data_IF_787894166191
#
_entry.id   IF_787894166191
#
_cell.length_a   1.000
_cell.length_b   1.000
_cell.length_c   1.000
_cell.angle_alpha   90.00
_cell.angle_beta   90.00
_cell.angle_gamma   90.00
#
_symmetry.space_group_name_H-M   'P 1'
#
loop_
_entity.id
_entity.type
_entity.pdbx_description
1 polymer ?
#
# COMPACT_ATOMS: atom_id res chain seq x y z
N UNK A 1 16.18 -14.21 14.72
CA UNK A 1 16.45 -15.66 15.76
C UNK A 1 16.79 -14.81 17.09
N UNK A 2 16.11 -15.49 17.87
CA UNK A 2 16.20 -14.84 19.23
C UNK A 2 16.11 -15.93 20.37
N UNK A 3 16.51 -15.91 21.34
CA UNK A 3 16.68 -17.19 22.56
C UNK A 3 15.56 -16.28 23.30
N UNK A 4 14.94 -17.43 23.54
CA UNK A 4 13.48 -17.15 24.90
C UNK A 4 14.21 -17.95 26.05
N UNK A 5 13.34 -17.98 27.24
CA UNK A 5 13.18 -18.53 28.43
C UNK A 5 11.94 -18.81 29.14
N UNK A 6 11.64 -19.53 29.86
CA UNK A 6 10.82 -20.13 30.69
C UNK A 6 10.15 -19.21 31.87
N UNK A 7 9.20 -18.39 31.96
CA UNK A 7 8.86 -17.75 32.91
C UNK A 7 9.85 -18.08 34.40
N UNK A 8 9.73 -19.06 34.88
CA UNK A 8 9.84 -19.63 36.15
C UNK A 8 11.69 -19.33 36.24
N UNK A 9 12.19 -19.79 35.23
CA UNK A 9 13.84 -19.74 35.00
C UNK A 9 14.21 -18.46 35.19
N UNK A 10 13.41 -17.62 34.59
CA UNK A 10 13.45 -15.97 35.07
C UNK A 10 13.32 -15.55 36.68
N UNK A 11 12.61 -15.89 37.20
CA UNK A 11 11.87 -15.99 38.85
C UNK A 11 12.99 -16.73 39.28
N UNK A 12 13.46 -17.44 39.04
CA UNK A 12 14.57 -18.43 40.01
C UNK A 12 15.91 -17.57 39.90
N UNK A 13 16.38 -16.86 38.78
CA UNK A 13 17.59 -16.42 38.31
C UNK A 13 17.64 -15.19 39.48
N UNK A 14 15.97 -14.44 39.20
CA UNK A 14 16.09 -13.16 40.44
C UNK A 14 16.29 -13.82 41.89
N UNK A 15 15.64 -14.80 42.16
CA UNK A 15 16.29 -15.01 44.21
C UNK A 15 17.72 -15.50 43.86
N UNK A 16 18.32 -16.29 42.68
CA UNK A 16 19.89 -16.45 43.15
C UNK A 16 20.08 -15.18 43.03
N UNK A 17 19.74 -14.36 42.33
CA UNK A 17 20.00 -12.80 42.71
C UNK A 17 20.14 -12.24 43.61
N UNK A 18 19.21 -12.32 44.51
CA UNK A 18 18.94 -11.35 45.95
C UNK A 18 20.02 -12.12 46.86
N UNK A 19 19.74 -13.88 46.38
CA UNK A 19 20.95 -14.26 48.40
C UNK A 19 22.08 -14.21 47.98
N UNK A 20 22.40 -13.90 46.55
CA UNK A 20 24.03 -13.76 46.20
C UNK A 20 24.65 -11.96 46.47
N UNK A 21 23.54 -11.31 46.75
CA UNK A 21 23.99 -9.97 47.30
C UNK A 21 23.49 -9.54 48.54
N UNK A 22 22.67 -10.76 49.41
CA UNK A 22 22.78 -10.84 50.65
C UNK A 22 23.76 -11.42 51.71
N UNK A 23 24.14 -12.30 50.63
CA UNK A 23 25.98 -12.75 51.01
C UNK A 23 27.03 -12.36 50.69
N UNK A 24 26.84 -10.69 50.98
CA UNK A 24 28.02 -9.78 50.94
C UNK A 24 29.05 -10.23 50.27
N UNK A 25 28.69 -10.64 48.98
CA UNK A 25 29.65 -10.84 47.49
C UNK A 25 29.84 -9.48 46.72
N UNK A 26 30.47 -8.59 47.27
CA UNK A 26 30.90 -7.01 46.82
C UNK A 26 30.84 -7.29 45.56
N UNK A 27 31.23 -8.37 44.41
CA UNK A 27 31.76 -8.36 43.05
C UNK A 27 30.70 -8.13 42.33
N UNK A 28 29.13 -8.46 42.74
CA UNK A 28 27.99 -8.41 41.65
C UNK A 28 27.42 -7.15 41.47
N UNK A 29 27.52 -6.25 42.51
CA UNK A 29 26.68 -5.22 42.60
C UNK A 29 27.14 -4.39 41.30
N UNK A 30 25.58 -3.76 40.47
CA UNK A 30 25.72 -3.11 39.42
C UNK A 30 26.12 -4.07 38.15
N UNK A 31 26.45 -5.30 38.49
CA UNK A 31 26.86 -5.87 37.03
C UNK A 31 25.50 -6.40 35.85
N UNK A 32 25.40 -6.12 35.01
CA UNK A 32 24.17 -6.66 34.00
C UNK A 32 24.28 -8.36 33.39
N UNK A 33 24.06 -9.09 33.93
CA UNK A 33 23.82 -10.44 33.58
C UNK A 33 22.55 -10.79 32.84
N UNK A 34 22.89 -11.21 32.05
CA UNK A 34 21.71 -11.65 31.31
C UNK A 34 21.37 -13.36 31.09
N UNK A 35 20.30 -13.46 31.37
CA UNK A 35 19.79 -14.74 31.68
C UNK A 35 19.06 -15.41 30.71
N UNK A 36 19.20 -16.10 29.73
CA UNK A 36 18.42 -16.69 28.44
C UNK A 36 19.03 -18.02 28.37
N UNK A 37 18.57 -19.35 28.29
CA UNK A 37 18.79 -20.24 27.71
C UNK A 37 18.82 -20.15 26.18
N UNK A 38 20.04 -20.64 25.81
CA UNK A 38 20.05 -20.63 24.35
C UNK A 38 19.24 -22.00 23.55
N UNK A 39 18.47 -21.55 22.27
CA UNK A 39 18.26 -22.55 22.08
C UNK A 39 18.16 -23.06 20.64
N UNK A 40 18.52 -23.85 19.76
CA UNK A 40 18.36 -23.98 18.44
C UNK A 40 17.45 -25.37 18.21
N UNK A 41 16.23 -24.99 17.73
CA UNK A 41 15.34 -26.15 17.17
C UNK A 41 14.77 -25.23 16.21
N UNK A 42 14.83 -25.66 14.74
CA UNK A 42 14.21 -25.28 13.55
C UNK A 42 12.45 -25.59 13.37
N UNK A 43 12.49 -27.05 13.85
CA UNK A 43 11.50 -27.95 13.87
C UNK A 43 9.97 -27.74 14.68
N UNK A 44 9.87 -27.07 15.89
CA UNK A 44 9.01 -27.36 16.85
C UNK A 44 7.97 -25.33 16.80
N UNK A 45 8.66 -24.84 16.22
CA UNK A 45 8.01 -23.46 15.86
C UNK A 45 6.40 -23.56 15.65
N UNK A 46 6.12 -24.95 14.66
CA UNK A 46 4.71 -25.10 14.19
C UNK A 46 3.89 -25.80 15.59
N UNK A 47 4.11 -26.18 16.29
CA UNK A 47 3.21 -26.73 17.17
C UNK A 47 2.26 -25.38 18.29
N UNK A 48 2.29 -24.53 18.42
CA UNK A 48 1.39 -23.31 18.89
C UNK A 48 1.05 -22.83 17.95
N UNK A 49 1.61 -22.27 16.93
CA UNK A 49 1.01 -21.59 15.45
C UNK A 49 2.03 -21.90 14.46
N UNK A 50 1.43 -22.33 13.14
CA UNK A 50 1.90 -22.30 11.90
C UNK A 50 2.71 -20.99 11.82
N UNK A 51 4.53 -21.16 11.53
CA UNK A 51 5.10 -20.21 11.10
C UNK A 51 4.32 -19.63 9.84
N UNK A 52 4.00 -17.93 9.83
CA UNK A 52 3.30 -17.26 9.08
C UNK A 52 4.29 -17.59 7.96
N UNK A 53 3.81 -18.28 6.42
CA UNK A 53 4.65 -18.36 5.30
C UNK A 53 4.79 -17.34 5.01
N UNK A 54 3.97 -15.84 4.54
CA UNK A 54 4.47 -14.66 3.74
C UNK A 54 5.80 -14.35 4.23
N UNK A 55 6.46 -13.99 4.13
CA UNK A 55 8.21 -13.80 4.07
C UNK A 55 7.90 -12.11 3.99
N UNK A 56 7.12 -11.30 4.48
CA UNK A 56 7.40 -9.81 4.37
C UNK A 56 9.04 -9.10 4.72
N UNK A 57 9.29 -8.84 4.04
CA UNK A 57 10.57 -7.50 4.05
C UNK A 57 10.43 -6.61 4.96
N UNK A 58 11.98 -6.67 5.91
CA UNK A 58 11.81 -5.85 7.08
C UNK A 58 10.99 -4.35 6.61
N UNK A 59 11.68 -3.87 5.39
CA UNK A 59 11.57 -2.52 5.44
C UNK A 59 10.09 -2.23 4.89
N UNK A 60 9.60 -3.11 4.21
CA UNK A 60 8.02 -3.05 4.20
C UNK A 60 7.02 -2.61 5.43
N UNK A 61 7.53 -3.76 6.04
CA UNK A 61 6.92 -3.59 7.89
C UNK A 61 7.24 -2.15 8.72
N UNK A 62 8.77 -1.87 8.27
CA UNK A 62 9.03 -0.18 9.02
C UNK A 62 7.87 1.16 8.08
N UNK A 63 8.24 0.61 7.16
CA UNK A 63 7.62 1.58 5.66
C UNK A 63 5.94 1.94 6.41
N UNK A 64 5.39 0.79 6.76
CA UNK A 64 3.48 0.66 6.97
C UNK A 64 3.68 0.87 8.77
N UNK A 65 4.48 0.58 9.32
CA UNK A 65 4.36 1.42 10.44
C UNK A 65 4.93 2.69 10.77
N UNK A 66 5.44 3.50 10.40
CA UNK A 66 5.69 5.12 9.89
C UNK A 66 4.83 6.02 9.36
N UNK A 67 4.26 5.06 8.20
CA UNK A 67 2.88 5.77 7.73
C UNK A 67 1.59 5.68 8.62
N UNK A 68 1.53 4.17 9.27
CA UNK A 68 0.77 4.46 10.65
C UNK A 68 0.73 5.28 11.81
N UNK A 69 1.74 5.58 12.32
CA UNK A 69 2.39 6.40 12.90
C UNK A 69 1.90 8.19 12.54
N UNK A 70 2.38 7.98 11.09
CA UNK A 70 2.30 9.38 10.82
C UNK A 70 0.68 9.72 10.54
N UNK A 71 -0.49 9.10 9.81
CA UNK A 71 -1.98 9.10 9.81
C UNK A 71 -2.18 9.34 11.27
N UNK A 72 -2.03 8.49 12.24
CA UNK A 72 -2.01 8.45 13.37
C UNK A 72 -2.03 9.89 14.50
N UNK A 73 -0.99 10.52 14.42
CA UNK A 73 -0.59 11.63 14.48
C UNK A 73 -1.36 12.85 13.99
N UNK A 74 -1.63 12.65 12.37
CA UNK A 74 -2.46 13.69 12.01
C UNK A 74 -3.56 13.65 11.98
N UNK A 75 -4.56 12.15 12.18
CA UNK A 75 -6.04 12.59 12.82
C UNK A 75 -5.98 12.77 14.27
N UNK A 76 -4.98 13.19 14.89
CA UNK A 76 -5.59 13.57 17.05
C UNK A 76 -5.51 12.57 17.03
N UNK A 77 -5.43 10.78 16.81
CA UNK A 77 -5.82 9.83 17.85
C UNK A 77 -4.87 9.59 18.44
N UNK A 78 -5.27 10.09 19.55
CA UNK A 78 -4.21 9.97 20.83
C UNK A 78 -4.33 8.47 21.44
N UNK A 79 -4.40 7.76 20.60
CA UNK A 79 -4.90 5.95 21.18
C UNK A 79 -3.80 5.24 21.06
N UNK A 80 -3.53 4.40 22.15
CA UNK A 80 -1.82 3.98 22.13
C UNK A 80 -0.97 4.75 22.82
N UNK A 81 -0.80 4.65 23.85
CA UNK A 81 0.60 5.18 24.97
C UNK A 81 1.42 3.61 24.99
N UNK A 82 2.04 3.58 23.60
CA UNK A 82 2.94 2.28 23.57
C UNK A 82 4.02 2.07 24.09
N UNK A 83 4.23 2.66 25.22
CA UNK A 83 6.05 2.43 26.04
C UNK A 83 6.74 1.97 25.32
N UNK A 84 7.24 1.67 24.61
CA UNK A 84 7.97 1.50 23.06
C UNK A 84 7.01 2.07 21.55
N UNK A 85 8.18 2.86 21.41
CA UNK A 85 7.86 2.60 19.30
C UNK A 85 7.85 1.85 18.98
N UNK A 86 7.01 1.54 17.97
CA UNK A 86 6.56 0.50 17.15
C UNK A 86 7.73 0.48 16.31
N UNK A 87 8.82 1.38 15.21
CA UNK A 87 9.50 1.23 15.03
C UNK A 87 10.73 0.22 15.66
N UNK A 88 10.85 0.50 17.11
CA UNK A 88 11.65 -0.17 17.55
C UNK A 88 11.48 -1.93 17.87
N UNK A 89 10.30 -2.01 17.99
CA UNK A 89 9.64 -3.07 17.87
C UNK A 89 10.38 -4.04 16.76
N UNK A 90 9.74 -3.41 15.57
CA UNK A 90 10.44 -4.36 14.10
C UNK A 90 11.94 -4.43 14.17
N UNK A 91 12.56 -3.43 14.81
CA UNK A 91 13.75 -3.52 14.43
C UNK A 91 14.74 -4.63 15.41
N UNK A 92 14.13 -4.66 17.00
CA UNK A 92 14.27 -5.55 17.80
C UNK A 92 14.41 -7.04 17.26
N UNK A 93 12.88 -7.65 16.53
CA UNK A 93 12.33 -8.60 16.14
C UNK A 93 13.05 -8.79 14.66
N UNK A 94 13.89 -8.21 13.68
CA UNK A 94 14.46 -8.27 12.67
C UNK A 94 15.39 -8.41 13.06
N UNK A 95 16.78 -8.15 14.09
CA UNK A 95 17.64 -8.90 14.13
C UNK A 95 17.61 -10.03 14.89
N UNK A 96 19.18 -11.08 14.86
CA UNK A 96 19.13 -12.10 15.49
C UNK A 96 19.86 -11.36 16.83
N UNK A 97 19.35 -12.27 17.71
CA UNK A 97 20.05 -11.41 19.59
C UNK A 97 20.02 -12.96 19.80
N UNK A 98 21.55 -13.37 20.20
CA UNK A 98 21.75 -14.77 21.01
C UNK A 98 22.71 -13.98 22.44
N UNK A 99 22.18 -14.80 23.41
CA UNK A 99 22.65 -14.00 24.90
C UNK A 99 23.46 -15.59 25.34
N UNK A 100 24.51 -14.94 26.15
CA UNK A 100 25.40 -15.94 27.00
C UNK A 100 24.95 -16.10 28.48
N UNK A 101 24.87 -17.39 28.95
CA UNK A 101 24.54 -17.04 30.15
C UNK A 101 25.57 -17.53 31.10
N UNK A 102 26.86 -17.79 30.49
CA UNK A 102 27.94 -18.47 31.00
C UNK A 102 28.58 -17.92 32.23
N UNK A 103 28.36 -16.17 32.19
CA UNK A 103 28.54 -15.45 33.46
C UNK A 103 27.69 -15.53 34.40
N UNK A 104 26.26 -15.70 33.89
CA UNK A 104 25.12 -15.64 35.26
C UNK A 104 25.73 -16.82 36.06
N UNK A 105 25.98 -18.17 35.67
CA UNK A 105 25.82 -19.57 36.04
C UNK A 105 27.41 -19.24 36.58
N UNK A 106 28.22 -18.74 36.64
CA UNK A 106 29.75 -18.26 37.10
C UNK A 106 29.51 -17.61 38.24
N UNK A 107 28.26 -16.70 38.31
CA UNK A 107 28.34 -15.47 39.41
C UNK A 107 27.56 -15.95 40.13
N UNK A 108 26.18 -15.90 39.83
CA UNK A 108 24.94 -16.11 40.47
C UNK A 108 25.01 -17.38 41.22
N UNK A 109 25.55 -18.77 40.36
CA UNK A 109 25.35 -19.89 40.62
C UNK A 109 23.76 -20.58 40.11
N UNK A 110 23.44 -19.62 38.98
CA UNK A 110 22.22 -19.98 38.31
C UNK A 110 22.46 -20.95 37.55
N UNK A 111 21.17 -22.01 37.54
CA UNK A 111 21.11 -22.94 36.74
C UNK A 111 19.43 -23.12 36.57
N UNK A 112 19.11 -23.36 35.40
CA UNK A 112 17.79 -23.09 35.02
C UNK A 112 16.70 -24.48 35.51
N UNK A 113 16.05 -23.81 36.20
CA UNK A 113 15.30 -25.37 37.07
C UNK A 113 13.99 -25.88 36.23
N UNK A 114 13.60 -25.20 35.30
CA UNK A 114 12.74 -25.87 34.11
C UNK A 114 13.74 -26.04 32.67
N UNK A 115 13.69 -27.12 32.59
CA UNK A 115 13.84 -27.32 30.65
C UNK A 115 12.96 -26.67 29.80
N UNK A 116 13.88 -25.70 28.79
CA UNK A 116 12.49 -25.34 27.65
C UNK A 116 12.18 -26.40 27.26
N UNK A 117 12.28 -27.59 27.23
CA UNK A 117 11.51 -28.65 26.45
C UNK A 117 10.05 -28.85 27.34
N UNK A 118 10.21 -28.59 28.76
CA UNK A 118 9.24 -29.07 29.74
C UNK A 118 8.28 -27.65 29.69
N UNK A 119 8.69 -26.36 30.10
CA UNK A 119 8.17 -25.20 29.75
C UNK A 119 7.56 -25.06 28.64
N UNK A 120 8.03 -25.25 27.29
CA UNK A 120 6.83 -25.01 26.22
C UNK A 120 6.04 -26.19 26.21
N UNK A 121 6.29 -27.62 26.59
CA UNK A 121 5.61 -28.79 26.94
C UNK A 121 3.86 -27.81 27.53
N UNK A 122 3.96 -27.56 29.03
CA UNK A 122 3.13 -26.23 29.83
C UNK A 122 2.77 -25.48 29.30
N UNK A 123 3.37 -24.86 28.58
CA UNK A 123 2.74 -23.75 27.51
C UNK A 123 2.09 -24.10 26.86
N UNK A 124 1.84 -24.88 25.70
CA UNK A 124 1.13 -25.77 25.16
C UNK A 124 -0.13 -26.33 25.65
N UNK A 125 0.13 -27.00 26.76
CA UNK A 125 -0.86 -27.43 27.55
C UNK A 125 -1.49 -26.08 27.94
N UNK A 126 -1.47 -25.44 28.93
CA UNK A 126 -2.05 -23.95 29.02
C UNK A 126 -3.12 -23.34 27.87
N UNK A 127 -2.43 -23.71 27.09
CA UNK A 127 -3.21 -22.52 25.40
C UNK A 127 -3.64 -23.89 24.72
N UNK A 128 -4.03 -24.93 25.14
CA UNK A 128 -5.02 -26.16 24.87
C UNK A 128 -6.01 -25.57 23.74
N UNK A 129 -6.97 -24.80 24.67
CA UNK A 129 -7.78 -24.15 24.18
C UNK A 129 -7.75 -23.07 22.60
N UNK A 130 -6.86 -22.66 22.34
CA UNK A 130 -6.65 -22.00 21.37
C UNK A 130 -6.30 -22.31 19.82
N UNK A 131 -5.87 -24.09 20.30
CA UNK A 131 -5.45 -24.66 19.15
C UNK A 131 -6.93 -25.40 18.13
N UNK A 132 -8.05 -25.37 19.29
CA UNK A 132 -9.13 -25.62 19.02
C UNK A 132 -9.44 -25.03 17.32
N UNK A 133 -8.97 -23.54 17.11
CA UNK A 133 -9.63 -22.46 16.43
C UNK A 133 -9.12 -22.45 15.48
N UNK A 134 -8.30 -23.60 14.53
CA UNK A 134 -7.74 -24.30 13.58
C UNK A 134 -8.20 -23.89 12.16
N UNK A 135 -9.29 -22.31 12.32
CA UNK A 135 -9.30 -22.05 11.17
C UNK A 135 -8.37 -21.63 9.90
N UNK A 136 -7.11 -21.15 10.82
CA UNK A 136 -5.92 -21.18 10.16
C UNK A 136 -4.98 -22.12 9.64
N UNK A 137 -5.20 -23.22 9.64
CA UNK A 137 -4.76 -24.61 9.05
C UNK A 137 -5.27 -25.13 7.81
N UNK A 138 -6.63 -24.23 7.09
CA UNK A 138 -7.21 -24.52 6.57
C UNK A 138 -6.66 -23.78 4.83
N UNK A 139 -5.30 -22.90 5.23
CA UNK A 139 -4.83 -22.08 4.70
C UNK A 139 -3.93 -23.08 3.85
N UNK A 140 -3.23 -24.45 4.30
CA UNK A 140 -2.28 -25.19 3.67
C UNK A 140 -2.38 -25.49 1.95
N UNK A 141 -3.72 -25.49 1.70
CA UNK A 141 -3.98 -26.37 0.57
C UNK A 141 -4.14 -25.16 -0.70
N UNK A 142 -2.75 -24.26 -0.92
CA UNK A 142 -2.33 -22.98 -1.95
C UNK A 142 -2.53 -23.33 -3.58
N UNK A 143 -3.17 -24.95 -3.75
CA UNK A 143 -3.13 -25.43 -5.12
C UNK A 143 -4.59 -25.39 -5.31
N UNK A 144 -5.87 -24.75 -4.44
CA UNK A 144 -7.14 -24.42 -5.03
C UNK A 144 -7.15 -22.80 -5.33
N UNK A 145 -7.24 -22.92 -6.77
CA UNK A 145 -7.49 -21.76 -7.51
C UNK A 145 -8.56 -20.71 -6.49
N UNK A 146 -8.11 -19.70 -5.79
CA UNK A 146 -8.62 -18.76 -5.10
C UNK A 146 -9.85 -18.50 -5.80
N UNK A 147 -11.25 -18.22 -4.80
CA UNK A 147 -12.64 -17.89 -5.05
C UNK A 147 -12.39 -16.24 -5.81
N UNK A 148 -11.31 -15.19 -5.17
CA UNK A 148 -10.98 -14.50 -5.85
C UNK A 148 -10.87 -14.12 -6.99
N UNK A 149 -9.84 -14.96 -7.54
CA UNK A 149 -8.93 -15.44 -8.72
C UNK A 149 -10.48 -15.67 -9.73
N UNK A 150 -11.58 -16.81 -8.98
CA UNK A 150 -12.70 -17.09 -10.31
C UNK A 150 -13.20 -15.97 -10.41
N UNK A 151 -13.32 -15.19 -9.66
CA UNK A 151 -14.03 -14.07 -9.74
C UNK A 151 -13.74 -12.44 -10.24
N UNK A 152 -12.74 -12.25 -9.88
CA UNK A 152 -11.27 -11.38 -10.95
C UNK A 152 -11.12 -11.53 -11.84
N UNK A 153 -11.05 -13.22 -12.77
CA UNK A 153 -10.55 -13.75 -13.65
C UNK A 153 -8.92 -13.49 -14.03
N UNK A 154 -8.31 -14.80 -14.49
CA UNK A 154 -7.11 -14.42 -14.47
C UNK A 154 -6.59 -13.11 -15.79
N UNK A 155 -5.41 -12.76 -14.62
CA UNK A 155 -4.97 -11.58 -15.74
C UNK A 155 -4.60 -10.51 -14.66
N UNK A 156 -3.60 -9.76 -15.50
CA UNK A 156 -2.78 -8.33 -14.40
C UNK A 156 -2.70 -7.77 -13.29
N UNK A 157 -4.29 -7.31 -13.45
CA UNK A 157 -5.12 -6.65 -12.35
C UNK A 157 -5.54 -7.51 -11.27
N UNK A 158 -6.22 -9.08 -11.56
CA UNK A 158 -6.01 -10.01 -10.33
C UNK A 158 -4.70 -10.19 -9.91
N UNK A 159 -3.83 -10.47 -11.00
CA UNK A 159 -2.29 -10.74 -10.03
C UNK A 159 -1.94 -9.38 -9.20
N UNK A 160 -2.24 -8.62 -9.28
CA UNK A 160 -1.63 -6.84 -9.18
C UNK A 160 -2.78 -7.01 -7.70
N UNK A 161 -4.14 -7.05 -7.67
CA UNK A 161 -4.78 -6.97 -6.05
C UNK A 161 -4.44 -8.09 -5.84
N UNK A 162 -4.18 -9.54 -6.00
CA UNK A 162 -3.83 -10.59 -5.35
C UNK A 162 -2.48 -10.83 -4.79
N UNK A 163 -1.52 -9.45 -4.95
CA UNK A 163 -0.47 -9.63 -4.50
C UNK A 163 0.75 -10.55 -4.63
N UNK A 164 0.47 -10.92 -6.22
CA UNK A 164 1.33 -12.12 -6.96
C UNK A 164 2.38 -11.98 -7.27
N UNK A 165 2.66 -9.88 -7.61
CA UNK A 165 4.11 -10.01 -8.10
C UNK A 165 4.13 -8.79 -6.95
N UNK A 166 5.14 -8.86 -5.91
CA UNK A 166 5.03 -8.05 -5.11
C UNK A 166 5.84 -6.35 -5.22
N UNK A 167 6.68 -6.49 -6.26
CA UNK A 167 7.31 -5.42 -7.07
C UNK A 167 6.55 -4.58 -7.43
N UNK A 168 5.37 -5.04 -8.32
CA UNK A 168 4.24 -4.61 -9.40
C UNK A 168 3.72 -3.99 -8.66
N UNK A 169 2.56 -4.92 -7.71
CA UNK A 169 1.79 -4.57 -6.78
C UNK A 169 1.98 -3.57 -5.78
N UNK A 170 3.28 -3.55 -4.83
CA UNK A 170 3.82 -2.69 -4.04
C UNK A 170 4.17 -1.24 -4.59
N UNK A 171 4.14 -1.01 -6.52
CA UNK A 171 4.71 0.49 -6.99
C UNK A 171 3.60 0.58 -7.42
N UNK A 172 2.02 -0.32 -8.10
CA UNK A 172 1.37 0.29 -8.19
C UNK A 172 0.38 0.70 -7.23
N UNK A 173 0.29 0.38 -5.56
CA UNK A 173 -0.15 0.71 -4.51
C UNK A 173 0.50 1.79 -3.95
N UNK A 174 1.30 2.12 -4.10
CA UNK A 174 2.02 3.08 -3.55
C UNK A 174 1.99 4.08 -4.73
N UNK A 175 1.85 4.26 -6.34
CA UNK A 175 1.18 5.27 -6.82
C UNK A 175 0.00 5.59 -6.60
N UNK A 176 -0.48 4.89 -6.53
CA UNK A 176 -2.40 5.00 -5.89
C UNK A 176 -2.27 5.89 -5.12
N UNK A 177 -1.24 5.14 -3.24
CA UNK A 177 -1.72 6.09 -2.62
C UNK A 177 -0.69 7.09 -2.56
N UNK A 178 -0.29 7.61 -3.13
CA UNK A 178 0.35 9.00 -3.51
C UNK A 178 -0.49 9.58 -4.49
N UNK A 179 -1.77 9.69 -5.41
CA UNK A 179 -1.96 10.22 -5.87
C UNK A 179 -3.05 10.37 -5.24
N UNK A 180 -3.80 9.57 -4.41
CA UNK A 180 -4.77 9.66 -3.15
C UNK A 180 -4.36 10.58 -2.59
N UNK A 181 -3.12 10.92 -2.11
CA UNK A 181 -2.77 12.26 -1.32
C UNK A 181 -2.56 13.05 -1.62
N UNK A 182 -2.45 13.12 -3.06
CA UNK A 182 -2.35 14.43 -3.82
C UNK A 182 -3.50 15.14 -3.75
N UNK A 183 -4.52 14.27 -4.41
CA UNK A 183 -5.97 14.43 -4.65
C UNK A 183 -7.00 15.07 -3.10
N UNK A 184 -6.73 14.21 -2.11
CA UNK A 184 -7.65 14.53 -1.09
C UNK A 184 -7.00 15.21 0.38
N UNK A 185 -5.85 15.34 0.32
CA UNK A 185 -4.75 15.79 1.49
C UNK A 185 -3.87 17.32 0.82
N UNK A 186 -4.14 17.58 -0.24
CA UNK A 186 -3.55 19.08 -0.77
C UNK A 186 -4.49 20.05 -0.60
N UNK A 187 -5.56 20.01 -0.51
CA UNK A 187 -7.05 21.08 -0.43
C UNK A 187 -6.79 21.87 -1.65
N UNK A 188 -6.50 21.30 -2.45
CA UNK A 188 -6.66 21.97 -3.68
C UNK A 188 -7.66 21.30 -4.46
N UNK A 189 -8.45 22.49 -5.15
CA UNK A 189 -9.85 21.85 -5.67
C UNK A 189 -9.28 21.52 -7.05
N UNK A 190 -10.06 20.07 -7.10
CA UNK A 190 -9.66 19.02 -8.44
C UNK A 190 -9.23 19.76 -9.75
N UNK A 191 -10.24 20.65 -10.19
CA UNK A 191 -9.34 21.56 -11.71
C UNK A 191 -8.42 21.83 -11.09
N UNK A 192 -7.86 23.10 -10.28
CA UNK A 192 -6.33 23.15 -9.98
C UNK A 192 -5.20 22.01 -10.20
N UNK A 193 -5.60 20.93 -9.23
CA UNK A 193 -4.67 19.67 -8.94
C UNK A 193 -5.00 18.91 -10.81
N UNK A 194 -6.28 18.98 -11.77
CA UNK A 194 -5.97 18.72 -12.87
C UNK A 194 -4.91 19.26 -13.99
N UNK A 195 -5.28 20.57 -13.81
CA UNK A 195 -4.34 21.84 -14.67
C UNK A 195 -2.56 21.61 -13.77
N UNK A 196 -2.58 21.21 -12.92
CA UNK A 196 -0.97 20.77 -12.55
C UNK A 196 -0.73 19.79 -12.95
N UNK A 197 -1.15 18.94 -13.07
CA UNK A 197 -0.95 17.54 -13.79
C UNK A 197 -0.81 17.54 -15.39
N UNK A 198 -1.61 18.32 -16.07
CA UNK A 198 -1.70 19.15 -17.40
C UNK A 198 -0.07 19.56 -17.50
N UNK A 199 0.10 20.55 -16.76
CA UNK A 199 1.09 21.27 -16.87
C UNK A 199 2.77 20.36 -16.96
N UNK A 200 2.69 19.38 -15.78
CA UNK A 200 3.45 18.40 -15.60
C UNK A 200 3.98 17.74 -16.59
N UNK A 201 2.78 16.86 -17.55
CA UNK A 201 2.86 16.43 -18.61
C UNK A 201 3.54 16.90 -19.75
N UNK A 202 2.91 18.24 -20.13
CA UNK A 202 3.31 19.17 -20.88
C UNK A 202 5.02 19.63 -21.08
N UNK A 203 5.24 19.77 -19.19
CA UNK A 203 6.74 20.14 -19.43
C UNK A 203 7.27 19.18 -19.51
N UNK A 204 7.42 18.00 -19.01
CA UNK A 204 7.81 16.38 -19.49
C UNK A 204 7.99 16.08 -20.84
N UNK A 205 6.93 16.47 -21.70
CA UNK A 205 6.91 15.96 -22.91
C UNK A 205 7.89 17.10 -24.16
N UNK A 206 7.73 18.79 -23.12
CA UNK A 206 8.86 19.55 -23.74
C UNK A 206 10.15 19.05 -23.71
N UNK A 207 10.20 18.71 -22.28
CA UNK A 207 12.02 18.34 -21.69
C UNK A 207 12.23 17.16 -22.40
N UNK A 208 11.44 16.31 -22.41
CA UNK A 208 11.81 14.97 -23.77
C UNK A 208 12.14 15.77 -25.29
N UNK A 209 11.14 16.46 -25.68
CA UNK A 209 11.97 16.82 -27.11
C UNK A 209 12.98 18.09 -27.26
N UNK A 210 13.63 17.98 -25.85
CA UNK A 210 15.05 18.95 -26.12
C UNK A 210 15.90 17.95 -25.48
N UNK A 211 15.68 17.11 -24.77
CA UNK A 211 16.71 16.44 -24.28
C UNK A 211 17.10 14.92 -25.57
N UNK A 212 16.19 14.82 -26.51
CA UNK A 212 15.94 13.97 -27.10
C UNK A 212 16.68 14.13 -28.84
N UNK A 213 17.37 15.89 -28.71
CA UNK A 213 17.97 16.30 -29.68
C UNK A 213 19.07 16.00 -29.34
N UNK A 214 19.96 16.17 -28.14
CA UNK A 214 21.22 16.53 -28.20
C UNK A 214 22.03 15.70 -27.10
N UNK A 215 21.41 14.38 -26.37
CA UNK A 215 22.19 13.93 -24.86
C UNK A 215 22.22 12.59 -24.49
N UNK A 216 21.18 11.71 -25.66
CA UNK A 216 20.94 10.41 -25.68
C UNK A 216 21.17 10.38 -26.92
N UNK A 217 22.07 8.79 -27.90
CA UNK A 217 22.45 8.26 -28.78
C UNK A 217 21.23 7.02 -29.06
N UNK A 218 20.35 7.16 -28.40
CA UNK A 218 18.68 6.55 -28.53
C UNK A 218 17.96 7.50 -29.90
N UNK A 219 17.72 7.24 -31.05
CA UNK A 219 17.88 7.48 -32.31
C UNK A 219 15.83 6.92 -31.97
N UNK A 220 15.32 7.86 -30.83
CA UNK A 220 14.05 8.18 -31.22
C UNK A 220 13.93 8.68 -32.98
N UNK A 221 12.93 7.97 -33.34
CA UNK A 221 12.36 7.94 -34.21
C UNK A 221 11.70 9.64 -34.38
N UNK A 222 12.47 10.76 -34.82
CA UNK A 222 11.67 12.04 -35.43
C UNK A 222 10.52 11.52 -35.96
N UNK A 223 8.96 11.36 -35.74
CA UNK A 223 8.23 11.52 -36.91
C UNK A 223 8.36 12.46 -37.67
N UNK A 224 8.48 11.28 -39.09
CA UNK A 224 9.10 12.61 -40.36
C UNK A 224 8.12 13.37 -40.77
N UNK A 225 8.48 14.20 -41.07
CA UNK A 225 7.60 15.60 -41.03
C UNK A 225 6.24 15.19 -42.20
N UNK A 226 6.88 14.44 -43.04
CA UNK A 226 5.39 13.81 -44.16
C UNK A 226 4.49 13.22 -43.40
N UNK A 227 4.58 12.75 -41.88
CA UNK A 227 3.65 12.42 -41.17
C UNK A 227 2.37 14.23 -40.74
N UNK A 228 3.05 14.82 -40.78
CA UNK A 228 2.89 16.08 -40.37
C UNK A 228 1.92 17.08 -41.96
N UNK A 229 2.75 16.70 -42.97
CA UNK A 229 2.30 17.38 -43.90
C UNK A 229 0.76 16.97 -44.34
N UNK A 230 -0.26 17.47 -43.89
CA UNK A 230 -1.69 17.27 -44.29
C UNK A 230 -1.77 17.61 -45.65
N UNK A 231 -2.26 15.96 -46.30
CA UNK A 231 -2.35 16.37 -47.60
C UNK A 231 -3.69 17.34 -48.40
N UNK A 232 -3.52 18.40 -48.86
CA UNK A 232 -4.05 19.21 -48.78
C UNK A 232 -5.51 18.84 -49.87
N UNK A 233 -5.87 17.37 -50.24
CA UNK A 233 -7.00 16.95 -50.09
C UNK A 233 -7.52 17.09 -48.82
N UNK A 234 -7.21 16.63 -48.06
CA UNK A 234 -7.91 15.69 -47.01
C UNK A 234 -8.41 16.80 -46.07
N UNK A 235 -7.62 18.24 -45.97
CA UNK A 235 -8.27 19.22 -45.61
C UNK A 235 -9.38 19.71 -46.40
N UNK A 236 -9.29 19.89 -47.65
CA UNK A 236 -10.71 20.15 -48.70
C UNK A 236 -12.04 19.43 -48.48
N UNK A 237 -11.25 17.76 -48.30
CA UNK A 237 -12.22 17.18 -48.29
C UNK A 237 -13.14 17.62 -46.76
N UNK A 238 -12.07 17.94 -45.68
CA UNK A 238 -12.36 18.13 -44.08
C UNK A 238 -13.66 19.58 -44.31
N UNK A 239 -12.87 20.51 -44.92
CA UNK A 239 -13.73 22.10 -45.04
C UNK A 239 -15.01 21.72 -46.06
N UNK A 240 -15.09 20.95 -46.86
CA UNK A 240 -16.15 20.78 -47.89
C UNK A 240 -17.34 19.49 -47.14
N UNK A 241 -17.18 18.73 -45.87
CA UNK A 241 -17.73 18.16 -45.00
C UNK A 241 -18.35 19.14 -44.11
N UNK A 242 -17.75 19.80 -43.55
CA UNK A 242 -18.17 21.17 -42.60
C UNK A 242 -19.10 21.73 -43.56
N UNK A 243 -18.58 22.39 -44.83
CA UNK A 243 -19.69 22.97 -45.42
C UNK A 243 -21.19 22.25 -45.42
N UNK A 244 -20.83 21.38 -46.05
CA UNK A 244 -22.04 20.64 -45.98
C UNK A 244 -22.71 20.52 -44.99
N UNK A 245 -22.40 19.87 -44.12
CA UNK A 245 -23.06 19.70 -42.61
C UNK A 245 -23.59 21.08 -42.26
N UNK A 246 -22.94 22.20 -42.52
CA UNK A 246 -23.57 23.84 -41.80
C UNK A 246 -24.92 24.42 -43.10
N UNK A 247 -24.68 23.99 -44.24
CA UNK A 247 -25.90 24.19 -45.52
C UNK A 247 -26.94 22.87 -45.07
N UNK A 248 -26.69 21.53 -44.81
CA UNK A 248 -27.56 20.82 -44.17
C UNK A 248 -28.28 21.52 -42.65
N UNK A 249 -27.69 22.13 -41.95
CA UNK A 249 -28.24 22.73 -40.39
C UNK A 249 -29.20 23.58 -40.82
N UNK A 250 -28.54 24.67 -41.67
CA UNK A 250 -29.02 25.94 -42.46
C UNK A 250 -30.43 25.55 -42.84
N UNK A 251 -30.28 24.62 -44.04
CA UNK A 251 -31.77 24.10 -44.34
C UNK A 251 -32.72 23.30 -43.67
N UNK A 252 -32.40 22.69 -42.80
CA UNK A 252 -32.74 21.83 -41.61
C UNK A 252 -33.73 23.28 -40.99
N UNK A 253 -33.05 24.45 -40.38
CA UNK A 253 -33.74 25.33 -39.62
C UNK A 253 -34.43 25.72 -40.87
N UNK A 254 -33.94 26.03 -41.78
CA UNK A 254 -35.08 26.61 -42.82
C UNK A 254 -36.54 26.36 -42.73
N UNK A 255 -36.21 24.68 -43.17
CA UNK A 255 -37.54 23.66 -43.29
C UNK A 255 -38.39 23.93 -42.24
N UNK A 256 -37.68 23.91 -40.67
CA UNK A 256 -38.51 24.18 -39.44
C UNK A 256 -38.88 25.51 -39.47
N UNK A 257 -38.71 26.88 -39.79
CA UNK A 257 -39.31 27.63 -39.72
C UNK A 257 -40.60 28.14 -40.50
N UNK A 258 -40.79 26.91 -42.00
CA UNK A 258 -41.68 26.94 -42.36
C UNK A 258 -42.67 26.12 -42.23
N UNK A 259 -42.41 25.28 -41.30
CA UNK A 259 -43.53 25.03 -40.38
C UNK A 259 -43.91 23.70 -40.76
N UNK A 260 -43.27 22.97 -42.07
CA UNK A 260 -43.78 21.55 -42.92
C UNK A 260 -43.92 20.21 -41.73
N UNK A 261 -43.08 20.64 -41.00
CA UNK A 261 -42.14 18.87 -40.40
C UNK A 261 -42.10 19.25 -39.22
N UNK A 262 -43.03 19.11 -38.16
CA UNK A 262 -43.92 18.69 -37.19
C UNK A 262 -42.71 17.59 -36.25
N UNK A 263 -42.53 16.45 -36.26
CA UNK A 263 -41.82 15.81 -36.15
C UNK A 263 -40.40 15.87 -35.88
N UNK A 264 -39.63 17.04 -36.76
CA UNK A 264 -38.37 17.05 -36.73
C UNK A 264 -38.52 18.56 -35.73
N UNK A 265 -39.25 19.44 -35.36
CA UNK A 265 -39.61 20.13 -34.94
C UNK A 265 -39.48 19.73 -33.28
N UNK A 266 -40.02 18.89 -32.83
CA UNK A 266 -40.28 18.38 -31.57
C UNK A 266 -38.87 17.63 -31.09
N UNK A 267 -38.25 16.62 -32.23
CA UNK A 267 -36.58 16.39 -32.07
C UNK A 267 -35.30 17.57 -32.10
N UNK A 268 -35.75 18.39 -32.62
CA UNK A 268 -34.78 19.23 -32.15
C UNK A 268 -34.92 20.12 -30.86
N UNK A 269 -36.11 20.57 -30.65
CA UNK A 269 -36.79 21.09 -29.22
C UNK A 269 -36.51 20.38 -27.97
N UNK A 270 -36.51 18.84 -28.05
CA UNK A 270 -36.07 17.89 -26.76
C UNK A 270 -34.41 18.10 -27.04
N UNK A 271 -33.54 18.24 -28.33
CA UNK A 271 -31.92 18.06 -28.23
C UNK A 271 -31.73 19.50 -27.36
N UNK A 272 -32.65 21.19 -27.57
CA UNK A 272 -32.23 22.45 -27.22
C UNK A 272 -32.73 22.40 -25.60
N UNK A 273 -33.79 21.38 -25.31
CA UNK A 273 -34.13 21.39 -24.14
C UNK A 273 -32.93 20.56 -22.98
N UNK A 274 -32.66 19.16 -23.27
CA UNK A 274 -31.19 18.75 -22.84
C UNK A 274 -29.91 19.18 -22.93
N UNK A 275 -29.89 20.18 -23.96
CA UNK A 275 -28.45 21.27 -24.21
C UNK A 275 -28.49 22.12 -22.81
N UNK A 276 -29.70 22.87 -23.25
CA UNK A 276 -29.93 24.27 -21.82
C UNK A 276 -29.62 23.34 -20.52
N UNK A 277 -30.24 21.88 -20.37
CA UNK A 277 -29.90 21.58 -19.44
C UNK A 277 -28.45 21.25 -18.33
N UNK A 278 -27.35 20.52 -19.70
CA UNK A 278 -26.19 20.18 -19.50
C UNK A 278 -25.50 21.81 -19.35
N UNK A 279 -25.88 22.84 -20.26
CA UNK A 279 -25.59 24.13 -19.84
C UNK A 279 -25.66 24.80 -18.44
N UNK A 280 -26.97 24.80 -18.60
CA UNK A 280 -27.25 25.56 -17.17
C UNK A 280 -26.95 24.61 -15.68
N UNK A 281 -26.65 23.39 -15.80
CA UNK A 281 -25.72 22.66 -14.80
C UNK A 281 -24.29 22.84 -14.86
N UNK A 282 -23.87 22.67 -16.07
CA UNK A 282 -22.40 22.95 -15.54
C UNK A 282 -21.74 24.68 -15.34
N UNK A 283 -22.63 25.58 -16.02
CA UNK A 283 -22.91 26.94 -15.34
C UNK A 283 -23.16 26.63 -13.80
N UNK A 284 -23.96 26.29 -13.46
CA UNK A 284 -24.42 26.21 -11.86
C UNK A 284 -23.22 25.36 -11.05
N UNK A 285 -22.39 24.57 -12.03
CA UNK A 285 -21.55 24.20 -11.40
C UNK A 285 -19.98 24.76 -10.96
N UNK A 286 -20.09 25.50 -12.43
CA UNK A 286 -18.73 27.20 -12.58
C UNK A 286 -19.23 27.95 -11.64
N UNK A 287 -19.92 28.40 -11.48
CA UNK A 287 -20.61 29.61 -10.52
C UNK A 287 -20.22 29.26 -9.25
N UNK A 288 -20.12 28.07 -9.25
CA UNK A 288 -20.46 27.88 -7.22
C UNK A 288 -20.75 28.35 -6.66
N UNK A 289 -22.67 27.76 -6.55
CA UNK A 289 -23.29 28.31 -5.70
C UNK A 289 -22.78 27.25 -4.32
N UNK A 290 -21.85 27.87 -3.41
CA UNK A 290 -21.36 26.47 -2.48
C UNK A 290 -22.74 27.09 -1.53
N UNK A 291 -23.08 25.48 -0.89
CA UNK A 291 -22.79 25.32 0.43
C UNK A 291 -22.25 24.10 0.62
#
# INVERSE_FOLDING_TARGET
MSDFTYVENVAHAHICAAETMDSWVVSVAGKVLLKFERYYSPNWSCQLHCRPFIKVPTWMVSYVVILSQYIHDKLGYRMYKYSVSPHYIVQLASRNRTFDCSAAQKHLGYSPVVSLEDGIKSTVASFSHLSKDSSFMRFGNFDEQSKAEKLLGSGIVADVLLWRDERRTFMCFLILALAFYWFFFCGKTFTSSAAQLLLLVTAILYGYGILASDICGFAVQNIPSSCFEIQNSDVKNSIRSISYMWNRVVCSIRLLAKGEDWSRFFKVMAFLYLFKWIVSYSLAVLVGIGK
#
